data_IF_524707717410
#
_entry.id   IF_524707717410
#
_cell.length_a   1.000
_cell.length_b   1.000
_cell.length_c   1.000
_cell.angle_alpha   90.00
_cell.angle_beta   90.00
_cell.angle_gamma   90.00
#
_symmetry.space_group_name_H-M   'P 1'
#
loop_
_entity.id
_entity.type
_entity.pdbx_description
1 polymer ?
#
# COMPACT_ATOMS: atom_id res chain seq x y z
N UNK A 1 -4.91 6.88 -36.25
CA UNK A 1 -4.33 7.82 -35.69
C UNK A 1 -2.98 7.97 -34.74
N UNK A 2 -2.62 8.81 -34.62
CA UNK A 2 -1.20 8.46 -34.48
C UNK A 2 -0.65 8.76 -32.88
N UNK A 3 -0.68 8.40 -32.12
CA UNK A 3 -0.32 9.21 -31.02
C UNK A 3 0.85 9.64 -30.89
N UNK A 4 1.58 11.06 -30.63
CA UNK A 4 2.56 11.98 -30.32
C UNK A 4 2.72 12.53 -28.99
N UNK A 5 1.89 12.67 -28.30
CA UNK A 5 2.19 13.46 -26.56
C UNK A 5 1.71 12.67 -26.05
N UNK A 6 2.73 13.10 -24.88
CA UNK A 6 2.04 11.96 -23.59
C UNK A 6 0.92 12.18 -23.09
N UNK A 7 0.17 13.62 -22.91
CA UNK A 7 -1.41 13.64 -22.44
C UNK A 7 -2.26 12.93 -23.92
N UNK A 8 -2.19 13.21 -25.06
CA UNK A 8 -2.91 12.19 -25.68
C UNK A 8 -2.46 10.60 -25.90
N UNK A 9 -1.20 10.43 -25.30
CA UNK A 9 -1.58 8.98 -24.77
C UNK A 9 -1.98 8.38 -23.53
N UNK A 10 -2.09 9.54 -22.34
CA UNK A 10 -2.42 9.52 -21.30
C UNK A 10 -4.05 9.53 -21.63
N UNK A 11 -4.95 10.37 -22.76
CA UNK A 11 -6.17 10.36 -22.48
C UNK A 11 -7.01 9.25 -23.86
N UNK A 12 -5.97 8.22 -24.65
CA UNK A 12 -6.56 7.68 -25.90
C UNK A 12 -6.46 6.08 -25.14
N UNK A 13 -5.53 6.03 -24.49
CA UNK A 13 -4.96 4.60 -24.12
C UNK A 13 -4.89 4.34 -22.70
N UNK A 14 -3.48 5.24 -22.08
CA UNK A 14 -3.19 5.13 -20.63
C UNK A 14 -4.62 5.06 -19.55
N UNK A 15 -5.44 5.73 -19.93
CA UNK A 15 -6.80 5.22 -19.06
C UNK A 15 -7.50 3.86 -19.07
N UNK A 16 -7.20 3.59 -20.45
CA UNK A 16 -7.99 2.17 -20.54
C UNK A 16 -7.58 0.92 -19.80
N UNK A 17 -5.77 1.19 -20.18
CA UNK A 17 -5.00 0.73 -19.75
C UNK A 17 -4.87 0.32 -18.24
N UNK A 18 -4.96 1.28 -17.54
CA UNK A 18 -5.00 1.59 -15.87
C UNK A 18 -6.48 1.04 -15.63
N UNK A 19 -7.10 1.49 -15.97
CA UNK A 19 -9.30 1.25 -15.42
C UNK A 19 -8.94 -0.53 -15.66
N UNK A 20 -8.95 -1.28 -16.97
CA UNK A 20 -8.29 -3.01 -16.80
C UNK A 20 -7.29 -3.37 -15.68
N UNK A 21 -5.98 -2.44 -15.71
CA UNK A 21 -5.36 -3.15 -14.38
C UNK A 21 -6.11 -3.12 -13.15
N UNK A 22 -6.44 -2.16 -12.69
CA UNK A 22 -7.12 -1.73 -11.35
C UNK A 22 -8.27 -2.69 -11.37
N UNK A 23 -9.35 -2.84 -12.22
CA UNK A 23 -10.58 -3.66 -12.29
C UNK A 23 -10.09 -5.45 -12.46
N UNK A 24 -9.41 -5.90 -12.87
CA UNK A 24 -8.24 -7.31 -12.48
C UNK A 24 -7.47 -7.30 -11.28
N UNK A 25 -7.03 -6.36 -10.93
CA UNK A 25 -6.56 -6.08 -9.61
C UNK A 25 -7.23 -6.67 -8.50
N UNK A 26 -8.53 -5.95 -8.22
CA UNK A 26 -9.56 -6.08 -7.20
C UNK A 26 -10.05 -7.69 -7.50
N UNK A 27 -10.37 -7.86 -8.97
CA UNK A 27 -10.62 -9.28 -9.01
C UNK A 27 -10.23 -10.51 -8.29
N UNK A 28 -9.13 -10.26 -8.55
CA UNK A 28 -7.76 -11.19 -7.86
C UNK A 28 -8.07 -10.71 -6.51
N UNK A 29 -7.57 -9.96 -5.75
CA UNK A 29 -7.88 -9.66 -4.64
C UNK A 29 -9.26 -10.36 -3.70
N UNK A 30 -10.55 -9.91 -4.72
CA UNK A 30 -11.50 -10.60 -3.88
C UNK A 30 -11.54 -12.36 -4.65
N UNK A 31 -10.70 -12.64 -5.13
CA UNK A 31 -10.39 -14.04 -5.52
C UNK A 31 -9.54 -14.88 -4.56
N UNK A 32 -8.84 -14.23 -4.05
CA UNK A 32 -7.69 -14.58 -2.87
C UNK A 32 -8.26 -14.23 -1.41
N UNK A 33 -9.17 -13.61 -1.11
CA UNK A 33 -9.88 -13.11 -0.17
C UNK A 33 -8.89 -13.28 1.33
N UNK A 34 -9.41 -15.16 1.37
CA UNK A 34 -9.29 -15.55 2.36
C UNK A 34 -7.22 -15.59 2.78
N UNK A 35 -7.08 -15.63 1.53
CA UNK A 35 -4.97 -15.59 1.52
C UNK A 35 -4.78 -14.21 2.02
N UNK A 36 -5.22 -12.61 1.62
CA UNK A 36 -4.89 -11.55 1.96
C UNK A 36 -5.32 -11.41 3.61
N UNK A 37 -6.37 -11.85 4.14
CA UNK A 37 -6.69 -11.82 5.57
C UNK A 37 -5.98 -12.75 6.25
N UNK A 38 -5.14 -13.97 5.76
CA UNK A 38 -4.60 -14.96 6.30
C UNK A 38 -2.89 -13.82 6.58
N UNK A 39 -2.38 -13.36 5.53
CA UNK A 39 -1.14 -12.30 5.39
C UNK A 39 -1.32 -11.13 6.47
N UNK A 40 -2.43 -10.70 6.26
CA UNK A 40 -2.70 -9.37 7.23
C UNK A 40 -2.78 -9.91 8.84
N UNK A 41 -3.15 -10.48 9.02
CA UNK A 41 -3.42 -11.71 10.19
C UNK A 41 -2.15 -11.80 10.85
N UNK A 42 -0.98 -12.62 9.76
CA UNK A 42 0.10 -12.92 10.29
C UNK A 42 1.09 -11.81 10.82
N UNK A 43 1.10 -11.06 9.13
CA UNK A 43 2.18 -9.99 9.34
C UNK A 43 2.03 -8.94 10.69
N UNK A 44 0.81 -8.83 10.66
CA UNK A 44 -0.08 -7.67 11.92
C UNK A 44 0.26 -7.90 13.46
N UNK A 45 0.29 -9.21 13.96
CA UNK A 45 0.68 -10.33 14.59
C UNK A 45 2.41 -10.10 14.75
N UNK A 46 3.04 -10.61 13.71
CA UNK A 46 4.46 -9.90 13.59
C UNK A 46 4.82 -8.90 14.08
N UNK A 47 4.27 -7.99 13.63
CA UNK A 47 4.84 -6.65 13.76
C UNK A 47 4.81 -5.84 15.62
N UNK A 48 3.48 -6.50 15.30
CA UNK A 48 2.80 -5.60 16.95
C UNK A 48 3.62 -6.91 18.07
N UNK A 49 4.17 -8.03 18.10
CA UNK A 49 5.17 -8.93 18.73
C UNK A 49 6.37 -8.15 18.77
N UNK A 50 7.07 -7.80 18.04
CA UNK A 50 7.91 -6.78 17.57
C UNK A 50 7.98 -5.49 18.12
N UNK A 51 7.19 -4.68 18.46
CA UNK A 51 6.48 -3.51 18.63
C UNK A 51 6.79 -3.66 20.44
N UNK A 52 5.83 -4.58 20.82
CA UNK A 52 5.37 -5.10 21.67
C UNK A 52 6.99 -5.15 23.06
N UNK A 53 7.95 -6.11 22.18
CA UNK A 53 9.12 -6.54 22.77
C UNK A 53 9.96 -5.25 22.84
N UNK A 54 10.44 -4.14 22.02
CA UNK A 54 10.83 -2.78 21.96
C UNK A 54 10.12 -1.79 23.38
N UNK A 55 8.60 -1.91 23.34
CA UNK A 55 7.86 -1.44 24.34
C UNK A 55 8.68 -1.82 25.78
N UNK A 56 8.85 -3.34 25.70
CA UNK A 56 9.57 -3.80 27.45
C UNK A 56 10.72 -3.09 27.70
N UNK A 57 11.73 -2.69 26.61
CA UNK A 57 13.07 -2.09 26.38
C UNK A 57 13.12 -0.71 27.17
N UNK A 58 11.93 -0.19 26.25
CA UNK A 58 12.12 1.46 26.17
C UNK A 58 11.29 2.18 26.84
N UNK A 59 10.25 1.16 27.18
CA UNK A 59 8.58 2.29 27.45
C UNK A 59 8.24 3.30 27.05
N UNK A 60 8.03 2.70 25.95
CA UNK A 60 7.37 3.88 24.68
C UNK A 60 5.97 2.65 24.84
N UNK A 61 4.69 4.23 24.90
CA UNK A 61 3.19 3.81 24.73
C UNK A 61 3.06 4.28 23.04
N UNK A 62 2.49 2.80 22.28
CA UNK A 62 2.45 3.15 20.94
C UNK A 62 0.81 4.14 21.03
N UNK A 63 0.44 5.22 20.32
CA UNK A 63 -0.67 5.70 20.18
C UNK A 63 -1.13 5.99 18.85
N UNK A 64 -0.25 5.24 17.85
CA UNK A 64 -0.90 5.56 16.58
C UNK A 64 0.20 4.37 15.25
N UNK A 65 -0.33 3.49 14.46
CA UNK A 65 0.35 2.54 13.62
C UNK A 65 -0.08 2.98 11.96
N UNK A 66 0.82 3.19 11.33
CA UNK A 66 0.66 3.68 10.07
C UNK A 66 1.34 2.28 9.19
N UNK A 67 0.53 1.73 8.26
CA UNK A 67 0.77 1.17 7.27
C UNK A 67 0.68 1.99 5.61
N UNK A 68 2.39 1.58 5.22
CA UNK A 68 2.85 2.54 4.23
C UNK A 68 3.03 1.99 2.64
N UNK A 69 2.97 1.90 1.75
CA UNK A 69 3.40 1.38 0.49
C UNK A 69 4.35 1.68 0.00
N UNK A 70 5.97 1.61 0.03
CA UNK A 70 6.98 1.91 -0.27
C UNK A 70 7.02 2.13 -1.89
N UNK A 71 6.52 2.76 -2.47
CA UNK A 71 6.15 3.00 -3.99
C UNK A 71 7.52 3.30 -4.93
N UNK A 72 8.69 3.34 -4.09
CA UNK A 72 10.19 3.16 -4.71
C UNK A 72 10.44 1.28 -5.08
N UNK A 73 9.82 0.35 -3.58
CA UNK A 73 9.85 -0.86 -3.90
C UNK A 73 9.56 -1.40 -4.89
N UNK A 74 7.94 -0.80 -5.40
CA UNK A 74 7.28 -1.12 -6.56
C UNK A 74 8.17 -1.11 -7.95
N UNK A 75 8.83 0.01 -8.13
CA UNK A 75 9.50 0.52 -9.34
C UNK A 75 10.54 -0.54 -9.21
N UNK A 76 11.07 -1.09 -8.26
CA UNK A 76 12.78 -1.65 -8.18
C UNK A 76 12.15 -3.64 -7.97
N UNK A 77 10.86 -4.03 -8.21
CA UNK A 77 9.97 -5.09 -8.50
C UNK A 77 9.92 -5.82 -7.50
N UNK A 78 10.48 -5.18 -6.25
CA UNK A 78 10.20 -6.23 -5.03
C UNK A 78 9.28 -5.39 -3.90
N UNK A 79 8.05 -5.27 -4.41
CA UNK A 79 7.04 -4.37 -3.72
C UNK A 79 6.93 -4.53 -2.34
N UNK A 80 6.80 -3.49 -1.41
CA UNK A 80 7.16 -3.64 0.15
C UNK A 80 6.21 -2.50 0.70
N UNK A 81 5.28 -3.19 1.68
CA UNK A 81 4.84 -2.76 3.09
C UNK A 81 5.64 -2.06 4.62
N UNK A 82 4.88 -0.92 4.74
CA UNK A 82 5.93 -0.77 6.07
C UNK A 82 4.82 -0.44 7.36
N UNK A 83 5.24 -1.29 8.06
CA UNK A 83 3.99 -0.94 9.24
C UNK A 83 5.42 -0.38 10.19
N UNK A 84 4.72 0.90 10.86
CA UNK A 84 5.10 1.90 11.43
C UNK A 84 4.60 2.10 12.72
N UNK A 85 5.43 1.96 14.35
CA UNK A 85 4.87 2.20 15.43
C UNK A 85 5.56 3.59 15.93
N UNK A 86 4.43 4.43 16.32
CA UNK A 86 4.44 5.36 17.12
C UNK A 86 4.42 6.05 18.12
N UNK A 87 4.89 6.82 19.23
CA UNK A 87 4.62 7.25 20.61
C UNK A 87 3.69 8.24 20.13
N UNK A 88 3.15 9.17 21.29
CA UNK A 88 2.53 10.53 21.21
C UNK A 88 3.06 11.76 20.16
N UNK A 89 4.57 11.42 20.04
CA UNK A 89 5.00 12.32 19.48
C UNK A 89 5.01 12.25 17.66
N UNK A 90 4.10 11.14 17.30
CA UNK A 90 3.97 10.82 15.74
C UNK A 90 3.87 11.94 14.41
N UNK A 91 3.88 13.09 14.88
CA UNK A 91 3.58 13.91 13.81
C UNK A 91 5.14 14.38 13.87
N UNK A 92 5.98 14.62 14.44
CA UNK A 92 7.52 15.10 14.62
C UNK A 92 8.88 13.74 14.94
N UNK A 93 7.94 12.79 15.28
CA UNK A 93 8.60 12.00 15.90
C UNK A 93 9.00 10.58 14.59
N UNK A 94 9.96 10.07 15.17
CA UNK A 94 10.28 8.61 14.03
C UNK A 94 9.45 7.32 14.73
N UNK A 95 9.25 6.31 14.28
CA UNK A 95 8.99 5.31 14.70
C UNK A 95 9.71 4.69 15.45
N UNK A 96 9.33 3.99 17.15
CA UNK A 96 10.07 3.32 17.37
C UNK A 96 10.15 2.12 17.17
N UNK A 97 9.45 1.60 15.96
CA UNK A 97 9.56 0.22 15.71
C UNK A 97 8.90 0.07 14.38
N UNK A 98 9.64 -0.40 13.57
CA UNK A 98 9.33 -0.55 11.83
C UNK A 98 9.76 -1.86 11.69
N UNK A 99 8.57 -2.74 11.17
CA UNK A 99 8.61 -4.13 9.85
C UNK A 99 8.24 -3.39 9.09
N UNK A 100 8.65 -4.55 8.44
CA UNK A 100 8.46 -4.34 6.68
C UNK A 100 8.36 -5.82 6.25
N UNK A 101 7.51 -5.53 5.18
CA UNK A 101 6.53 -7.10 4.69
C UNK A 101 6.28 -6.84 3.43
N UNK A 102 6.65 -7.90 2.02
CA UNK A 102 6.74 -8.09 1.04
C UNK A 102 4.94 -7.91 0.64
N UNK A 103 5.05 -7.23 -0.71
CA UNK A 103 3.60 -6.88 -0.87
C UNK A 103 3.09 -7.67 -2.60
N UNK A 104 3.96 -8.47 -2.67
CA UNK A 104 3.93 -9.33 -4.02
C UNK A 104 2.54 -9.60 -4.15
N UNK A 105 1.61 -10.45 -3.22
CA UNK A 105 0.14 -10.92 -3.48
C UNK A 105 -0.13 -9.51 -4.05
N UNK A 106 -0.19 -8.00 -3.84
CA UNK A 106 -1.52 -6.88 -3.96
C UNK A 106 -0.86 -6.41 -5.44
N UNK A 107 0.55 -6.75 -5.78
CA UNK A 107 1.18 -6.05 -7.06
C UNK A 107 1.25 -7.37 -8.81
N UNK A 108 0.86 -8.45 -8.11
CA UNK A 108 1.10 -9.78 -9.23
C UNK A 108 0.70 -9.24 -10.27
N UNK A 109 -0.64 -8.38 -11.02
CA UNK A 109 -0.86 -7.56 -12.46
C UNK A 109 0.46 -6.28 -12.87
N UNK A 110 1.26 -6.17 -11.91
CA UNK A 110 1.56 -5.40 -12.18
C UNK A 110 3.11 -4.68 -13.28
N UNK A 111 3.49 -6.18 -13.33
CA UNK A 111 4.23 -6.65 -14.65
C UNK A 111 3.66 -6.36 -15.68
N UNK A 112 2.25 -7.30 -16.01
CA UNK A 112 1.65 -7.06 -17.26
C UNK A 112 1.28 -5.77 -17.39
N UNK A 113 0.67 -4.91 -16.41
CA UNK A 113 0.60 -3.32 -16.63
C UNK A 113 1.43 -2.60 -17.40
N UNK A 114 2.52 -2.92 -16.57
CA UNK A 114 4.38 -2.35 -17.39
C UNK A 114 4.22 -2.82 -18.84
N UNK A 115 4.05 -3.92 -19.31
CA UNK A 115 3.89 -4.39 -20.70
C UNK A 115 3.35 -3.98 -21.49
N UNK A 116 1.58 -4.00 -21.25
CA UNK A 116 0.94 -3.05 -21.79
C UNK A 116 1.04 -1.65 -21.88
N UNK A 117 1.28 -1.01 -21.07
CA UNK A 117 1.70 0.35 -20.86
C UNK A 117 2.85 0.77 -21.77
N UNK A 118 3.85 0.08 -21.91
CA UNK A 118 5.02 0.25 -22.78
C UNK A 118 5.00 -0.19 -23.91
N UNK A 119 3.52 -0.86 -24.43
CA UNK A 119 3.26 -1.19 -25.59
C UNK A 119 3.73 -0.69 -26.89
N UNK A 120 4.44 -1.35 -27.75
CA UNK A 120 5.19 0.55 -28.55
C UNK A 120 4.02 0.11 -29.89
N UNK A 121 2.82 -0.81 -30.08
CA UNK A 121 1.60 -0.35 -30.70
C UNK A 121 1.02 0.31 -30.42
N UNK A 122 0.89 1.31 -29.66
CA UNK A 122 -0.16 2.45 -28.78
C UNK A 122 0.30 3.73 -29.19
N UNK A 123 1.55 3.70 -29.53
CA UNK A 123 2.24 5.55 -29.42
C UNK A 123 3.64 5.17 -30.87
N UNK A 124 4.17 6.23 -31.00
CA UNK A 124 5.24 6.42 -32.04
C UNK A 124 6.10 6.18 -31.22
N UNK A 125 7.14 5.54 -31.06
CA UNK A 125 8.65 5.00 -30.57
C UNK A 125 9.75 6.67 -30.80
N UNK A 126 9.01 7.27 -31.85
CA UNK A 126 10.09 8.54 -32.34
C UNK A 126 9.28 9.61 -32.14
N UNK A 127 8.40 9.98 -30.98
CA UNK A 127 7.99 10.77 -30.64
C UNK A 127 7.69 10.72 -28.84
N UNK A 128 7.06 9.14 -28.20
CA UNK A 128 7.24 9.46 -27.34
C UNK A 128 8.10 7.75 -26.70
N UNK A 129 8.84 8.07 -25.56
CA UNK A 129 10.04 7.29 -24.98
C UNK A 129 9.08 6.33 -23.98
N UNK A 130 9.80 4.96 -23.96
CA UNK A 130 8.81 4.27 -22.35
C UNK A 130 9.44 4.89 -21.03
N UNK A 131 10.42 6.11 -21.03
CA UNK A 131 10.36 7.11 -19.20
C UNK A 131 9.78 8.00 -19.60
N UNK A 132 9.18 8.36 -20.75
CA UNK A 132 7.83 9.45 -20.65
C UNK A 132 6.65 8.32 -20.19
N UNK A 133 6.22 7.93 -20.52
CA UNK A 133 5.18 6.76 -19.99
C UNK A 133 5.45 6.60 -18.36
N UNK A 134 6.24 6.01 -17.92
CA UNK A 134 6.82 6.11 -16.61
C UNK A 134 6.44 6.90 -15.73
N UNK A 135 6.46 8.41 -16.40
CA UNK A 135 6.20 9.30 -15.21
C UNK A 135 4.24 9.14 -14.93
N UNK A 136 3.66 8.62 -15.28
CA UNK A 136 2.28 8.33 -15.36
C UNK A 136 1.61 7.19 -14.30
N UNK A 137 2.65 6.31 -14.01
CA UNK A 137 2.86 5.02 -13.08
C UNK A 137 2.87 5.54 -11.65
N UNK A 138 2.87 7.06 -11.27
CA UNK A 138 3.23 7.33 -9.80
C UNK A 138 1.44 7.36 -9.67
N UNK A 139 0.63 7.99 -10.62
CA UNK A 139 -0.89 8.00 -10.36
C UNK A 139 -1.50 6.87 -9.99
N UNK A 140 -1.03 6.21 -11.02
CA UNK A 140 -1.50 4.47 -10.81
C UNK A 140 -0.95 3.49 -9.29
N UNK A 141 0.08 4.08 -9.19
CA UNK A 141 0.20 3.28 -7.54
C UNK A 141 -0.51 3.88 -6.40
N UNK A 142 -0.78 5.52 -6.42
CA UNK A 142 -1.48 5.95 -5.34
C UNK A 142 -2.79 5.88 -5.62
N UNK A 143 -3.43 5.40 -7.21
CA UNK A 143 -4.95 4.69 -6.72
C UNK A 143 -4.63 3.46 -6.25
N UNK A 144 -3.47 2.77 -6.63
CA UNK A 144 -3.48 1.42 -5.87
C UNK A 144 -3.38 1.39 -4.10
N UNK A 145 -2.61 2.51 -3.79
CA UNK A 145 -2.46 2.62 -2.51
C UNK A 145 -3.52 3.23 -1.92
N UNK A 146 -4.51 3.81 -2.16
CA UNK A 146 -5.77 4.16 -1.77
C UNK A 146 -6.66 2.81 -2.17
N UNK A 147 -6.68 2.24 -2.92
CA UNK A 147 -7.65 1.10 -2.92
C UNK A 147 -7.17 -0.28 -2.14
N UNK A 148 -5.84 0.39 -2.19
CA UNK A 148 -5.70 -0.88 -0.50
C UNK A 148 -6.14 -0.53 0.82
N UNK A 149 -6.00 0.39 0.93
CA UNK A 149 -6.42 1.77 1.94
C UNK A 149 -7.78 1.28 2.40
N UNK A 150 -8.40 1.42 1.41
CA UNK A 150 -10.00 1.43 1.55
C UNK A 150 -10.52 -0.30 1.56
N UNK A 151 -9.77 -1.13 0.56
CA UNK A 151 -10.32 -2.48 0.98
C UNK A 151 -9.36 -3.26 2.22
N UNK A 152 -8.74 -2.85 2.95
CA UNK A 152 -8.33 -3.15 4.30
C UNK A 152 -9.21 -2.54 5.37
N UNK A 153 -10.03 -1.67 5.22
CA UNK A 153 -10.77 -1.42 6.34
C UNK A 153 -12.04 -2.83 6.10
N UNK A 154 -12.27 -3.29 5.30
CA UNK A 154 -13.02 -4.63 5.12
C UNK A 154 -12.62 -6.26 6.00
N UNK A 155 -11.00 -5.98 4.97
CA UNK A 155 -10.45 -7.18 5.42
C UNK A 155 -10.00 -7.22 7.06
N UNK A 156 -10.10 -6.10 7.60
CA UNK A 156 -9.90 -5.87 8.93
C UNK A 156 -11.53 -5.68 9.81
N UNK A 157 -12.43 -5.98 8.98
CA UNK A 157 -13.51 -5.65 9.61
C UNK A 157 -13.65 -7.64 10.80
N UNK A 158 -13.11 -8.87 9.84
CA UNK A 158 -13.23 -9.51 10.41
C UNK A 158 -12.33 -10.53 11.28
N UNK A 159 -11.51 -9.21 11.85
CA UNK A 159 -10.38 -9.39 12.87
C UNK A 159 -11.00 -9.06 14.40
N UNK A 160 -10.15 -9.75 15.08
CA UNK A 160 -10.56 -9.59 16.15
C UNK A 160 -9.24 -8.77 17.07
N UNK A 161 -9.24 -7.24 16.19
CA UNK A 161 -8.11 -6.58 16.77
C UNK A 161 -7.74 -6.30 18.05
N UNK A 162 -8.37 -6.71 19.19
CA UNK A 162 -8.15 -6.79 20.71
C UNK A 162 -6.62 -8.38 20.59
N UNK A 163 -7.29 -9.01 20.12
CA UNK A 163 -6.66 -10.59 19.66
C UNK A 163 -4.75 -10.21 19.18
N UNK A 164 -5.48 -9.27 18.23
CA UNK A 164 -3.71 -8.43 17.18
C UNK A 164 -2.87 -7.93 17.95
N UNK A 165 -3.41 -6.82 18.63
CA UNK A 165 -2.97 -5.82 19.07
C UNK A 165 -2.63 -6.89 21.06
N UNK A 166 -2.98 -7.80 20.88
CA UNK A 166 -2.43 -8.47 22.35
C UNK A 166 -0.97 -8.56 22.92
N UNK A 167 -0.58 -7.88 24.50
CA UNK A 167 1.37 -7.52 24.47
C UNK A 167 1.04 -6.30 24.32
N UNK A 168 0.48 -5.53 23.47
CA UNK A 168 1.12 -3.94 22.82
C UNK A 168 0.74 -2.97 24.16
N UNK A 169 1.32 -2.11 24.75
CA UNK A 169 0.92 -1.13 25.27
C UNK A 169 0.40 -0.21 24.55
N UNK A 170 -0.91 0.32 24.01
CA UNK A 170 -1.35 1.37 23.25
C UNK A 170 -2.11 2.59 24.46
N UNK A 171 -2.19 3.73 23.71
CA UNK A 171 -2.94 4.94 24.12
C UNK A 171 -4.35 5.00 23.68
N UNK A 172 -5.67 5.30 24.00
CA UNK A 172 -6.82 5.82 23.53
C UNK A 172 -6.55 7.35 23.64
N UNK A 173 -7.31 8.06 22.25
CA UNK A 173 -7.25 7.62 20.92
C UNK A 173 -5.95 6.35 20.79
N UNK A 174 -6.35 5.36 19.93
CA UNK A 174 -5.40 4.79 18.50
C UNK A 174 -6.23 4.56 17.56
N UNK A 175 -5.28 4.76 16.64
CA UNK A 175 -5.15 4.97 15.42
C UNK A 175 -4.16 4.21 14.07
N UNK A 176 -4.92 3.44 13.14
CA UNK A 176 -4.35 2.57 12.72
C UNK A 176 -4.59 3.26 11.13
N UNK A 177 -3.83 3.34 10.14
CA UNK A 177 -3.83 4.15 9.18
C UNK A 177 -3.43 3.15 8.05
N UNK A 178 -3.51 3.60 6.63
CA UNK A 178 -2.80 2.63 5.55
C UNK A 178 -2.88 3.93 4.16
N UNK A 179 -1.54 4.27 3.73
CA UNK A 179 -1.71 4.68 2.59
C UNK A 179 0.01 4.38 1.79
N UNK A 180 0.23 5.85 1.41
CA UNK A 180 1.51 6.15 0.58
C UNK A 180 2.63 6.35 2.03
N UNK A 181 4.22 6.45 1.80
CA UNK A 181 5.26 6.32 2.57
C UNK A 181 4.99 7.95 2.62
N UNK A 182 5.47 8.66 2.86
CA UNK A 182 5.72 10.15 3.44
C UNK A 182 4.52 10.86 2.73
N UNK A 183 3.21 10.08 2.43
CA UNK A 183 2.12 10.85 1.57
C UNK A 183 0.54 10.72 2.28
N UNK A 184 -0.36 10.81 1.44
CA UNK A 184 -1.50 10.29 1.90
C UNK A 184 -1.38 9.13 2.78
N UNK A 185 -2.38 9.49 3.70
CA UNK A 185 -2.99 8.28 5.04
C UNK A 185 -4.26 8.12 4.98
N UNK A 186 -5.02 7.01 4.69
CA UNK A 186 -6.32 7.00 5.11
C UNK A 186 -6.64 6.19 6.66
N UNK A 187 -7.46 6.86 7.58
CA UNK A 187 -7.59 5.86 8.74
C UNK A 187 -8.84 4.31 8.36
N UNK A 188 -8.06 3.48 8.92
CA UNK A 188 -8.86 2.05 8.45
C UNK A 188 -9.16 1.37 9.65
N UNK A 189 -8.43 1.50 11.10
CA UNK A 189 -9.59 1.50 12.16
C UNK A 189 -9.10 2.21 13.28
N UNK A 190 -9.96 2.42 14.06
CA UNK A 190 -9.69 3.86 15.37
C UNK A 190 -10.45 3.03 16.60
N UNK A 191 -9.90 3.31 17.26
CA UNK A 191 -10.00 2.81 18.88
C UNK A 191 -9.97 3.96 20.02
N UNK A 192 -12.00 4.43 20.12
CA UNK A 192 -12.26 5.23 21.46
C UNK A 192 -12.67 4.52 22.79
N UNK A 193 -12.30 5.37 24.00
CA UNK A 193 -12.76 4.61 25.10
C UNK A 193 -14.37 4.35 24.98
#
# INVERSE_FOLDING_TARGET
MLIETLDQYKEKCYQDIEEDFLAQSFAEWDKNFAAICEFWRADLREAVNGAAAVQQETGEICSYLSISLLLSSVHMGTPQLQIDFFDEKWFYGRPFYRHRVPADLFFSRWLAFIRQAEDERYYQRSALRRTMIRTLYMGTLQRLAFSLACNLKYWLADFDMDEILQGLVIKVPFHLTMGEYLGAQKPVFHMSN
#
